data_IF_710469964575
#
_entry.id   IF_710469964575
#
_cell.length_a   1.000
_cell.length_b   1.000
_cell.length_c   1.000
_cell.angle_alpha   90.00
_cell.angle_beta   90.00
_cell.angle_gamma   90.00
#
_symmetry.space_group_name_H-M   'P 1'
#
loop_
_entity.id
_entity.type
_entity.pdbx_description
1 polymer ?
#
# COMPACT_ATOMS: atom_id res chain seq x y z
N UNK A 1 1.16 0.36 -18.86
CA UNK A 1 1.17 0.34 -17.06
C UNK A 1 1.32 1.77 -16.54
N UNK A 2 0.14 2.25 -15.59
CA UNK A 2 0.51 3.69 -14.90
C UNK A 2 0.47 3.54 -13.48
N UNK A 3 0.75 4.36 -12.68
CA UNK A 3 0.94 4.24 -11.08
C UNK A 3 0.79 5.27 -10.66
N UNK A 4 0.24 5.49 -10.01
CA UNK A 4 -0.94 7.07 -9.10
C UNK A 4 -0.64 6.68 -7.60
N UNK A 5 -0.25 7.57 -6.85
CA UNK A 5 -0.08 7.99 -5.51
C UNK A 5 -2.00 8.56 -5.26
N UNK A 6 -3.08 7.97 -4.40
CA UNK A 6 -4.05 8.49 -4.19
C UNK A 6 -3.88 8.96 -2.89
N UNK A 7 -3.25 8.34 -1.91
CA UNK A 7 -3.25 8.49 -0.51
C UNK A 7 -1.49 8.62 -0.21
N UNK A 8 -1.03 9.61 0.42
CA UNK A 8 0.40 9.52 0.82
C UNK A 8 0.55 9.57 2.34
N UNK A 9 -0.40 9.75 3.26
CA UNK A 9 -0.06 9.69 4.81
C UNK A 9 -0.14 8.48 5.36
N UNK A 10 0.34 8.32 6.66
CA UNK A 10 0.19 7.28 7.36
C UNK A 10 -0.70 7.98 8.86
N UNK A 11 -1.62 6.94 9.54
CA UNK A 11 -2.65 7.52 10.48
C UNK A 11 -3.64 7.86 10.06
N UNK A 12 -3.35 9.33 9.82
CA UNK A 12 -4.48 9.82 9.45
C UNK A 12 -4.75 11.18 8.27
N UNK A 13 -5.62 11.51 7.81
CA UNK A 13 -5.75 12.43 6.57
C UNK A 13 -5.45 14.06 7.18
N UNK A 14 -4.77 14.77 6.11
CA UNK A 14 -4.44 15.99 6.61
C UNK A 14 -4.37 16.92 5.17
N UNK A 15 -4.10 18.68 5.13
CA UNK A 15 -4.25 19.14 4.29
C UNK A 15 -2.75 18.37 3.24
N UNK A 16 -1.96 17.78 3.53
CA UNK A 16 -0.55 17.54 2.96
C UNK A 16 -1.28 15.62 1.89
N UNK A 17 -2.29 15.04 2.50
CA UNK A 17 -2.81 13.88 1.73
C UNK A 17 -3.66 13.51 2.40
N UNK A 18 -4.37 12.71 1.60
CA UNK A 18 -5.20 11.18 2.36
C UNK A 18 -4.70 10.12 2.91
N UNK A 19 -4.84 9.28 3.31
CA UNK A 19 -4.10 8.10 4.19
C UNK A 19 -4.26 6.74 2.90
N UNK A 20 -3.54 6.12 2.95
CA UNK A 20 -2.58 4.98 2.72
C UNK A 20 -3.40 4.84 1.80
N UNK A 21 -3.14 4.68 -0.61
CA UNK A 21 -3.98 4.24 -1.36
C UNK A 21 -3.18 4.47 -2.36
N UNK A 22 -3.03 3.47 -3.08
CA UNK A 22 -2.18 3.48 -4.38
C UNK A 22 -2.76 2.76 -5.13
N UNK A 23 -2.98 3.61 -6.70
CA UNK A 23 -3.81 2.48 -7.77
C UNK A 23 -2.78 2.31 -9.20
N UNK A 24 -2.13 1.18 -9.24
CA UNK A 24 -1.41 0.73 -10.39
C UNK A 24 -3.16 0.62 -11.43
N UNK A 25 -2.35 0.93 -12.94
CA UNK A 25 -3.44 0.53 -13.68
C UNK A 25 -2.76 -0.67 -15.53
N UNK A 26 -3.46 -1.02 -15.56
CA UNK A 26 -2.69 -1.94 -17.17
C UNK A 26 -3.95 -1.48 -18.19
N UNK A 27 -4.11 -1.89 -19.33
CA UNK A 27 -5.12 -2.23 -20.41
C UNK A 27 -6.35 -2.75 -20.16
N UNK A 28 -6.13 -4.01 -19.19
CA UNK A 28 -7.01 -4.78 -18.76
C UNK A 28 -7.18 -5.18 -17.48
N UNK A 29 -6.85 -4.32 -16.38
CA UNK A 29 -7.07 -4.59 -14.89
C UNK A 29 -6.29 -3.49 -14.70
N UNK A 30 -7.28 -3.31 -13.25
CA UNK A 30 -6.37 -2.09 -12.46
C UNK A 30 -6.31 -3.12 -10.74
N UNK A 31 -4.91 -2.72 -10.17
CA UNK A 31 -4.33 -2.91 -8.71
C UNK A 31 -4.36 -1.85 -7.46
N UNK A 32 -5.24 -2.13 -6.78
CA UNK A 32 -5.16 -1.43 -5.78
C UNK A 32 -4.35 -1.45 -4.54
N UNK A 33 -3.67 -1.13 -4.21
CA UNK A 33 -2.60 -0.92 -2.85
C UNK A 33 -3.47 -0.26 -1.51
N UNK A 34 -3.33 -1.00 -0.67
CA UNK A 34 -4.05 -0.37 0.55
C UNK A 34 -5.67 0.31 0.44
N UNK A 35 -6.21 0.52 1.02
CA UNK A 35 -7.58 1.11 1.24
C UNK A 35 -7.83 2.44 2.28
N UNK A 36 -6.72 2.65 2.83
CA UNK A 36 -7.37 4.46 3.08
C UNK A 36 -8.17 5.39 2.31
N UNK A 37 -8.24 6.07 3.03
CA UNK A 37 -9.25 7.32 2.58
C UNK A 37 -8.89 7.59 1.17
N UNK A 38 -7.52 7.43 0.55
CA UNK A 38 -7.10 7.77 -0.93
C UNK A 38 -8.01 6.87 -1.77
N UNK A 39 -8.80 5.89 -1.39
CA UNK A 39 -9.33 4.57 -2.43
C UNK A 39 -10.74 5.67 -3.25
N UNK A 40 -11.22 6.55 -2.25
CA UNK A 40 -12.48 7.18 -2.71
C UNK A 40 -12.03 8.00 -4.26
N UNK A 41 -10.71 8.63 -4.83
CA UNK A 41 -10.08 8.71 -5.23
C UNK A 41 -10.11 8.05 -6.97
N UNK A 42 -10.56 6.60 -6.45
CA UNK A 42 -10.98 5.94 -7.32
C UNK A 42 -11.82 6.00 -8.82
N UNK A 43 -12.95 6.21 -8.52
CA UNK A 43 -14.11 7.13 -9.01
C UNK A 43 -14.72 7.51 -10.16
N UNK A 44 -13.34 8.06 -10.54
CA UNK A 44 -12.79 8.88 -11.66
C UNK A 44 -11.78 8.46 -12.55
N UNK A 45 -11.15 7.21 -12.17
CA UNK A 45 -9.88 7.07 -12.49
C UNK A 45 -9.87 5.91 -12.65
N UNK A 46 -10.88 4.74 -12.23
CA UNK A 46 -10.84 3.34 -12.80
C UNK A 46 -11.97 2.94 -13.52
N UNK A 47 -11.78 1.84 -14.62
CA UNK A 47 -12.45 1.78 -15.86
C UNK A 47 -13.14 0.37 -14.62
N UNK A 48 -14.67 0.52 -14.06
CA UNK A 48 -15.05 -0.68 -13.48
C UNK A 48 -15.26 -1.73 -14.28
N UNK A 49 -15.17 -1.58 -15.58
CA UNK A 49 -16.12 -3.12 -16.66
C UNK A 49 -14.95 -3.96 -16.42
N UNK A 50 -13.48 -3.39 -15.89
CA UNK A 50 -12.39 -4.45 -15.92
C UNK A 50 -12.45 -5.05 -14.09
N UNK A 51 -11.52 -6.09 -14.21
CA UNK A 51 -11.58 -6.65 -13.10
C UNK A 51 -10.53 -5.34 -12.64
N UNK A 52 -10.90 -5.65 -10.89
CA UNK A 52 -9.93 -4.64 -9.94
C UNK A 52 -9.46 -5.84 -8.94
N UNK A 53 -8.88 -5.31 -8.66
CA UNK A 53 -7.47 -6.45 -7.59
C UNK A 53 -6.95 -5.45 -6.26
N UNK A 54 -7.71 -5.91 -5.68
CA UNK A 54 -7.59 -4.70 -4.02
C UNK A 54 -6.53 -5.80 -2.92
N UNK A 55 -5.02 -5.31 -2.82
CA UNK A 55 -4.23 -5.97 -1.91
C UNK A 55 -4.21 -4.93 -0.41
N UNK A 56 -4.80 -5.79 0.65
CA UNK A 56 -4.50 -4.96 1.96
C UNK A 56 -2.64 -5.34 2.30
N UNK A 57 -2.36 -4.73 3.20
CA UNK A 57 -1.37 -5.38 3.80
C UNK A 57 -1.30 -5.50 4.87
N UNK A 58 -2.34 -5.18 5.74
CA UNK A 58 -2.59 -4.90 7.38
C UNK A 58 -3.97 -4.40 7.17
N UNK A 59 -4.57 -4.34 8.65
CA UNK A 59 -5.85 -4.25 9.49
C UNK A 59 -5.86 -2.74 9.89
N UNK A 60 -4.60 -1.71 10.20
CA UNK A 60 -4.72 -0.53 10.91
C UNK A 60 -5.99 0.64 10.02
N UNK A 61 -6.67 1.19 10.65
CA UNK A 61 -7.49 1.78 10.35
C UNK A 61 -7.34 3.01 8.60
N UNK A 62 -5.98 3.48 8.62
CA UNK A 62 -5.48 4.07 7.91
C UNK A 62 -5.08 3.76 6.80
N UNK A 63 -5.30 2.26 6.69
CA UNK A 63 -5.35 1.19 5.35
C UNK A 63 -6.65 0.68 5.16
N UNK A 64 -7.36 0.52 5.74
CA UNK A 64 -8.57 0.26 5.48
C UNK A 64 -9.91 1.04 5.60
N UNK A 65 -10.11 1.88 6.11
CA UNK A 65 -11.39 3.13 6.41
C UNK A 65 -11.76 2.97 4.94
N UNK A 66 -11.56 3.34 4.57
CA UNK A 66 -11.93 3.58 3.15
C UNK A 66 -13.02 2.31 2.43
N UNK A 67 -12.55 1.27 2.93
CA UNK A 67 -13.54 -0.08 2.30
C UNK A 67 -15.03 0.40 2.94
N UNK A 68 -15.18 1.11 3.77
CA UNK A 68 -16.24 1.47 4.16
C UNK A 68 -17.55 2.28 3.04
N UNK A 69 -16.94 2.78 2.32
CA UNK A 69 -16.82 3.72 1.10
C UNK A 69 -17.61 2.21 -0.49
N UNK A 70 -17.45 1.29 -0.28
CA UNK A 70 -17.19 0.47 -1.37
C UNK A 70 -19.00 0.95 -1.94
N UNK A 71 -19.72 0.95 -1.49
CA UNK A 71 -21.12 1.03 -2.09
C UNK A 71 -21.06 2.57 -3.26
N UNK A 72 -20.11 3.01 -2.99
CA UNK A 72 -20.40 4.51 -3.94
C UNK A 72 -19.51 4.11 -5.43
N UNK A 73 -18.81 2.63 -5.42
CA UNK A 73 -18.07 2.12 -6.69
C UNK A 73 -19.13 1.30 -7.24
N UNK A 74 -19.13 1.10 -8.84
CA UNK A 74 -20.21 0.64 -9.62
C UNK A 74 -19.35 -0.84 -10.25
N UNK A 75 -18.30 -1.64 -9.53
CA UNK A 75 -17.82 -3.11 -10.43
C UNK A 75 -18.74 -3.87 -10.82
N UNK A 76 -18.66 -3.74 -12.40
CA UNK A 76 -19.55 -4.66 -12.70
C UNK A 76 -18.93 -6.44 -13.09
N UNK A 77 -17.67 -6.51 -12.26
CA UNK A 77 -16.56 -7.70 -12.10
C UNK A 77 -16.66 -7.92 -10.40
N UNK A 78 -16.52 -9.01 -10.45
CA UNK A 78 -16.14 -8.94 -8.75
C UNK A 78 -14.93 -8.79 -8.40
N UNK A 79 -15.39 -7.81 -7.29
CA UNK A 79 -14.50 -7.06 -6.81
C UNK A 79 -13.08 -7.94 -5.75
N UNK A 80 -12.29 -8.35 -5.99
CA UNK A 80 -11.03 -9.46 -5.55
C UNK A 80 -10.69 -8.70 -4.38
N UNK A 81 -10.25 -8.99 -3.16
CA UNK A 81 -9.97 -8.42 -2.05
C UNK A 81 -8.61 -9.34 -1.51
N UNK A 82 -7.55 -9.30 -1.36
CA UNK A 82 -6.45 -10.09 -0.67
C UNK A 82 -6.26 -9.29 0.21
N UNK A 83 -6.56 -10.21 1.59
CA UNK A 83 -6.38 -9.31 2.45
C UNK A 83 -4.77 -10.27 3.03
N UNK A 84 -4.43 -9.62 4.09
CA UNK A 84 -3.16 -9.90 4.66
C UNK A 84 -2.74 -11.45 5.40
N UNK A 85 -1.82 -12.16 5.10
CA UNK A 85 -1.72 -13.13 5.68
C UNK A 85 -2.02 -13.61 6.77
N UNK A 86 -3.34 -14.03 6.44
CA UNK A 86 -4.21 -14.86 7.93
C UNK A 86 -5.18 -13.47 8.41
N UNK A 87 -5.29 -12.79 8.08
CA UNK A 87 -6.44 -11.42 7.83
C UNK A 87 -7.76 -11.65 7.71
N UNK A 88 -8.44 -13.15 7.25
CA UNK A 88 -9.72 -12.50 6.19
C UNK A 88 -10.54 -12.29 7.35
N UNK A 89 -10.41 -13.38 8.41
CA UNK A 89 -11.79 -13.12 9.60
C UNK A 89 -12.12 -11.54 10.21
N UNK A 90 -10.62 -11.35 10.34
CA UNK A 90 -10.72 -9.92 11.10
C UNK A 90 -11.16 -8.91 9.96
N UNK A 91 -10.82 -9.06 8.63
CA UNK A 91 -10.98 -7.95 7.97
C UNK A 91 -13.15 -8.32 7.79
N UNK A 92 -13.45 -9.48 7.58
CA UNK A 92 -14.85 -9.83 7.83
C UNK A 92 -15.80 -8.86 9.31
N UNK A 93 -15.26 -9.33 10.41
CA UNK A 93 -15.07 -8.60 11.43
C UNK A 93 -15.30 -7.09 11.57
N UNK A 94 -13.73 -6.68 10.95
CA UNK A 94 -14.48 -4.87 10.37
C UNK A 94 -15.61 -4.45 9.74
N UNK A 95 -16.17 -5.32 8.39
CA UNK A 95 -17.18 -5.00 7.52
C UNK A 95 -18.44 -5.67 8.07
N UNK A 96 -19.27 -5.38 9.11
CA UNK A 96 -19.57 -5.85 9.59
C UNK A 96 -20.81 -4.93 10.26
N UNK A 97 -22.22 -4.91 10.15
CA UNK A 97 -23.00 -4.22 10.93
C UNK A 97 -22.48 -3.98 12.68
N UNK A 98 -22.39 -3.23 13.14
CA UNK A 98 -22.75 -1.87 13.21
C UNK A 98 -22.16 -0.85 12.66
N UNK A 99 -20.58 -1.57 12.28
CA UNK A 99 -19.93 -0.38 12.11
C UNK A 99 -19.84 -0.20 10.53
N UNK A 100 -20.41 -1.11 9.66
CA UNK A 100 -20.04 -0.50 8.25
C UNK A 100 -21.26 -1.44 7.35
N UNK A 101 -21.73 -1.44 6.40
CA UNK A 101 -22.11 -2.45 5.26
C UNK A 101 -21.32 -3.52 5.55
N UNK A 102 -22.16 -4.69 5.90
CA UNK A 102 -21.59 -6.14 5.80
C UNK A 102 -20.95 -6.70 4.53
N UNK A 103 -19.65 -6.91 4.22
CA UNK A 103 -18.95 -7.51 2.88
C UNK A 103 -19.51 -8.22 1.88
N UNK A 104 -20.62 -8.67 2.44
CA UNK A 104 -21.87 -9.82 1.65
C UNK A 104 -22.89 -9.05 1.27
N UNK A 105 -23.06 -7.95 1.79
CA UNK A 105 -23.95 -7.38 1.26
C UNK A 105 -24.24 -6.11 -0.12
N UNK A 106 -22.80 -6.12 -0.40
CA UNK A 106 -22.67 -5.30 -1.35
C UNK A 106 -24.01 -5.60 -3.04
N UNK A 107 -24.04 -4.83 -3.73
CA UNK A 107 -24.50 -4.82 -5.45
C UNK A 107 -23.82 -6.09 -5.79
N UNK A 108 -22.48 -6.00 -5.70
CA UNK A 108 -21.37 -7.14 -7.06
C UNK A 108 -20.65 -8.01 -5.44
N UNK A 109 -20.44 -8.67 -6.28
CA UNK A 109 -19.83 -9.83 -5.30
C UNK A 109 -18.31 -9.21 -4.65
N UNK A 110 -17.89 -9.73 -3.15
CA UNK A 110 -16.52 -9.42 -3.15
C UNK A 110 -16.29 -10.62 -2.79
N UNK A 111 -14.85 -11.05 -3.51
CA UNK A 111 -14.03 -12.19 -3.34
C UNK A 111 -13.60 -12.09 -2.20
N UNK A 112 -12.97 -12.41 -1.31
CA UNK A 112 -11.87 -12.11 -0.61
C UNK A 112 -10.93 -13.20 -0.66
N UNK A 113 -9.37 -13.09 -0.85
CA UNK A 113 -8.81 -14.37 -0.80
C UNK A 113 -7.47 -13.77 -0.03
N UNK A 114 -7.08 -14.78 1.27
CA UNK A 114 -6.02 -14.77 1.82
C UNK A 114 -4.61 -14.49 1.40
N UNK A 115 -3.67 -13.77 1.81
CA UNK A 115 -2.74 -13.81 0.71
C UNK A 115 -2.03 -14.86 1.13
N UNK A 116 -1.90 -15.61 2.29
CA UNK A 116 -1.08 -16.69 2.12
C UNK A 116 -1.47 -18.18 0.83
N UNK A 117 -2.52 -17.81 0.10
CA UNK A 117 -3.65 -18.56 -0.66
C UNK A 117 -3.13 -18.01 -2.39
N UNK A 118 -2.33 -16.79 -2.98
CA UNK A 118 -1.95 -16.42 -3.74
C UNK A 118 -1.64 -17.56 -4.40
N UNK A 119 -0.63 -18.34 -4.18
CA UNK A 119 -0.03 -19.63 -5.37
C UNK A 119 -1.45 -20.69 -5.84
N UNK A 120 -2.47 -20.43 -5.45
CA UNK A 120 -3.81 -20.99 -5.71
C UNK A 120 -5.05 -20.28 -6.41
N UNK A 121 -4.05 -19.04 -7.08
CA UNK A 121 -5.42 -18.37 -7.22
C UNK A 121 -4.72 -17.52 -8.52
N UNK A 122 -6.10 -18.08 -9.45
CA UNK A 122 -5.76 -17.17 -11.15
C UNK A 122 -5.33 -15.68 -11.14
N UNK A 123 -4.74 -15.15 -10.62
CA UNK A 123 -4.78 -13.64 -11.39
C UNK A 123 -3.53 -13.67 -12.87
N UNK A 124 -3.73 -12.79 -13.27
CA UNK A 124 -2.92 -12.47 -14.17
C UNK A 124 -1.91 -11.63 -14.89
N UNK A 125 -1.37 -11.50 -13.33
CA UNK A 125 0.34 -11.03 -12.94
C UNK A 125 0.68 -12.07 -12.01
N UNK A 126 1.73 -12.12 -11.95
CA UNK A 126 2.73 -12.78 -10.77
C UNK A 126 2.69 -11.90 -9.30
N UNK A 127 2.72 -12.72 -8.01
CA UNK A 127 2.41 -11.80 -7.45
C UNK A 127 3.38 -12.88 -6.14
N UNK A 128 4.20 -12.57 -5.22
CA UNK A 128 4.84 -12.60 -3.52
C UNK A 128 4.84 -12.10 -2.77
N UNK A 129 4.04 -12.45 -1.40
CA UNK A 129 3.70 -12.00 -0.45
C UNK A 129 4.27 -12.24 0.63
N UNK A 130 5.17 -11.75 1.69
CA UNK A 130 5.84 -12.06 2.68
C UNK A 130 5.37 -10.98 3.38
N UNK A 131 5.43 -11.80 5.17
CA UNK A 131 5.19 -10.81 6.19
C UNK A 131 6.39 -9.82 6.33
N UNK A 132 5.93 -9.02 6.66
CA UNK A 132 6.83 -7.48 7.25
C UNK A 132 6.44 -7.45 8.96
N UNK A 133 8.12 -6.36 9.33
CA UNK A 133 8.15 -6.26 10.86
C UNK A 133 7.32 -4.76 11.10
N UNK A 134 5.94 -5.44 12.26
CA UNK A 134 5.06 -3.93 12.37
C UNK A 134 4.28 -4.42 13.27
N UNK A 135 3.47 -3.80 14.40
CA UNK A 135 3.08 -3.83 15.16
C UNK A 135 2.01 -4.97 15.19
N UNK A 136 1.49 -5.19 14.39
CA UNK A 136 0.30 -5.96 14.00
C UNK A 136 0.69 -6.72 12.64
N UNK A 137 0.11 -8.07 12.44
CA UNK A 137 0.74 -8.78 11.23
C UNK A 137 0.02 -7.59 9.70
N UNK A 138 1.30 -8.01 9.25
CA UNK A 138 1.40 -6.91 8.13
C UNK A 138 1.86 -7.68 7.15
N UNK A 139 1.68 -7.61 5.78
CA UNK A 139 2.33 -8.29 4.08
C UNK A 139 2.65 -7.31 3.67
N UNK A 140 4.06 -7.62 3.09
CA UNK A 140 4.36 -6.74 1.78
C UNK A 140 4.29 -7.43 0.64
N UNK A 141 4.16 -7.04 -0.57
CA UNK A 141 4.12 -7.44 -1.53
C UNK A 141 4.89 -7.08 -3.09
N UNK A 142 5.33 -8.78 -3.27
CA UNK A 142 5.76 -7.91 -4.50
C UNK A 142 5.26 -8.66 -6.31
N UNK A 143 5.22 -7.88 -6.98
CA UNK A 143 4.22 -7.52 -8.25
C UNK A 143 5.17 -7.97 -9.39
N UNK A 144 5.03 -8.78 -10.16
CA UNK A 144 5.79 -9.11 -11.64
C UNK A 144 4.55 -8.53 -13.07
N UNK A 145 4.54 -7.63 -13.35
CA UNK A 145 3.17 -6.88 -14.39
C UNK A 145 3.67 -6.31 -15.25
N UNK A 146 3.47 -6.53 -16.47
CA UNK A 146 4.01 -6.09 -17.96
C UNK A 146 5.75 -5.85 -18.01
N UNK A 147 6.66 -7.27 -17.68
CA UNK A 147 7.19 -7.00 -17.27
C UNK A 147 8.23 -6.53 -16.81
N UNK A 148 7.44 -5.70 -15.46
CA UNK A 148 8.07 -4.76 -14.45
C UNK A 148 8.29 -5.38 -13.46
N UNK A 149 8.65 -5.18 -11.90
CA UNK A 149 9.05 -5.43 -10.72
C UNK A 149 8.18 -4.40 -9.94
N UNK A 150 7.41 -4.84 -9.06
CA UNK A 150 6.77 -3.60 -8.65
C UNK A 150 6.84 -4.28 -6.85
N UNK A 151 7.93 -3.52 -6.00
CA UNK A 151 7.47 -3.92 -4.90
C UNK A 151 6.38 -2.63 -3.75
N UNK A 152 5.76 -3.34 -3.45
CA UNK A 152 4.93 -2.17 -2.49
C UNK A 152 5.43 -3.15 -0.76
N UNK A 153 6.08 -2.17 0.04
CA UNK A 153 6.58 -2.89 1.49
C UNK A 153 6.03 -1.19 2.35
N UNK A 154 5.33 -1.46 2.75
CA UNK A 154 4.30 -0.64 4.03
C UNK A 154 4.44 -0.92 5.24
N UNK A 155 4.68 0.61 6.20
CA UNK A 155 4.50 -0.01 7.59
C UNK A 155 5.36 -1.10 8.37
N UNK A 156 6.74 -1.12 7.77
CA UNK A 156 7.47 -1.92 8.39
C UNK A 156 8.76 -1.52 8.79
N UNK A 157 9.57 -1.83 9.96
CA UNK A 157 11.14 -1.64 10.41
C UNK A 157 12.02 -2.17 9.11
N UNK A 158 12.88 -2.24 9.14
CA UNK A 158 13.99 -2.77 8.32
C UNK A 158 14.52 -3.69 8.66
N UNK A 159 14.16 -4.69 7.35
CA UNK A 159 13.80 -6.36 7.59
C UNK A 159 14.10 -7.02 6.32
N UNK A 160 14.60 -8.29 6.46
CA UNK A 160 15.24 -9.46 5.44
C UNK A 160 13.79 -9.83 4.28
N UNK A 161 12.90 -9.62 4.62
CA UNK A 161 11.61 -9.44 3.86
C UNK A 161 11.46 -8.26 3.08
N UNK A 162 11.66 -7.36 3.52
CA UNK A 162 11.45 -6.11 2.73
C UNK A 162 12.73 -6.11 1.36
N UNK A 163 13.88 -6.50 2.20
CA UNK A 163 14.91 -6.35 1.17
C UNK A 163 14.23 -7.68 0.07
N UNK A 164 13.91 -8.49 0.34
CA UNK A 164 13.20 -9.90 -0.48
C UNK A 164 13.10 -9.32 -1.65
N UNK A 165 11.86 -8.44 -1.03
CA UNK A 165 10.63 -8.40 -1.85
C UNK A 165 11.10 -7.22 -2.84
N UNK A 166 11.76 -6.01 -2.20
CA UNK A 166 12.20 -4.98 -3.43
C UNK A 166 13.29 -5.27 -4.05
N UNK A 167 14.01 -6.69 -3.90
CA UNK A 167 15.08 -6.91 -4.76
C UNK A 167 14.78 -6.77 -6.25
N UNK A 168 16.05 -6.00 -6.74
CA UNK A 168 16.01 -5.46 -8.42
C UNK A 168 14.96 -5.04 -8.84
N UNK A 169 13.79 -4.11 -7.80
CA UNK A 169 12.64 -4.11 -8.33
C UNK A 169 12.59 -2.54 -9.46
N UNK A 170 11.93 -2.70 -10.36
CA UNK A 170 11.86 -1.36 -11.30
C UNK A 170 11.23 -0.25 -10.42
N UNK A 171 10.34 -0.61 -9.32
CA UNK A 171 9.66 0.54 -8.35
C UNK A 171 9.01 0.04 -7.06
N UNK A 172 10.10 0.61 -6.12
CA UNK A 172 10.07 -0.13 -4.81
C UNK A 172 9.28 1.34 -4.20
N UNK A 173 8.06 0.75 -3.86
CA UNK A 173 7.30 1.78 -2.84
C UNK A 173 7.48 1.37 -1.66
N UNK A 174 7.83 2.47 -0.81
CA UNK A 174 8.00 2.60 0.74
C UNK A 174 7.44 3.18 1.80
N UNK A 175 7.51 2.99 2.78
CA UNK A 175 7.02 4.31 3.84
C UNK A 175 8.08 5.46 4.20
N UNK A 176 7.56 6.45 5.02
CA UNK A 176 8.63 7.22 5.65
C UNK A 176 7.82 7.71 7.09
N UNK A 177 7.17 6.89 7.98
CA UNK A 177 6.49 7.34 9.09
C UNK A 177 7.53 8.19 10.39
N UNK A 178 9.03 7.88 10.24
CA UNK A 178 9.51 9.04 10.93
C UNK A 178 10.47 9.81 10.94
N UNK A 179 10.82 10.84 11.65
CA UNK A 179 11.83 12.16 11.86
C UNK A 179 13.21 11.26 11.24
N UNK A 180 13.90 11.72 10.10
CA UNK A 180 15.33 11.78 10.36
C UNK A 180 15.94 11.40 11.64
N UNK A 181 16.93 10.46 11.92
CA UNK A 181 17.67 10.17 13.16
C UNK A 181 16.68 9.36 14.02
N UNK A 182 15.44 9.09 13.40
CA UNK A 182 14.76 8.69 15.06
C UNK A 182 14.67 7.11 14.93
N UNK A 183 15.32 6.80 16.37
CA UNK A 183 15.44 5.18 16.70
C UNK A 183 14.38 5.04 17.58
N UNK A 184 13.44 3.90 16.65
CA UNK A 184 12.29 3.49 16.92
C UNK A 184 12.30 2.30 16.90
N UNK A 185 12.24 0.84 17.50
CA UNK A 185 12.43 -0.63 17.35
C UNK A 185 10.91 -0.56 17.78
N UNK A 186 9.70 -0.28 17.90
CA UNK A 186 8.36 -1.04 18.68
C UNK A 186 7.46 -0.39 17.99
N UNK A 187 7.25 0.52 16.99
CA UNK A 187 5.91 0.80 16.20
C UNK A 187 5.87 -0.14 14.70
N UNK A 188 7.67 -0.53 14.66
CA UNK A 188 7.72 -1.09 13.56
C UNK A 188 7.76 -0.16 12.05
N UNK A 189 8.18 1.10 12.04
CA UNK A 189 8.64 2.21 10.98
C UNK A 189 9.43 2.26 10.85
N UNK A 190 9.88 3.28 9.53
CA UNK A 190 10.97 3.53 9.08
C UNK A 190 11.23 4.97 8.84
N UNK A 191 12.55 5.20 9.03
CA UNK A 191 12.99 6.77 8.75
C UNK A 191 13.41 7.11 7.85
N UNK A 192 13.63 8.16 6.77
CA UNK A 192 13.95 8.47 5.51
C UNK A 192 15.53 7.73 5.13
N UNK A 193 16.21 7.56 6.18
CA UNK A 193 17.61 6.80 6.33
C UNK A 193 18.02 5.82 5.78
N UNK A 194 16.71 5.00 6.88
CA UNK A 194 16.27 3.62 6.64
C UNK A 194 15.65 2.62 5.41
N UNK A 195 14.51 3.86 5.04
CA UNK A 195 14.15 3.31 3.59
C UNK A 195 14.96 3.63 2.44
N UNK A 196 16.18 4.18 2.70
CA UNK A 196 16.87 4.66 1.66
C UNK A 196 18.24 3.42 1.77
N UNK A 197 17.87 2.65 2.77
CA UNK A 197 19.20 1.79 3.33
C UNK A 197 18.32 0.62 2.34
N UNK A 198 17.27 0.74 2.47
CA UNK A 198 16.39 -0.82 1.97
C UNK A 198 16.29 -0.33 0.48
N UNK A 199 16.49 0.75 -0.09
CA UNK A 199 16.35 0.50 -1.29
C UNK A 199 17.77 0.40 -2.13
N UNK A 200 18.66 0.61 -1.59
CA UNK A 200 20.08 0.78 -1.49
C UNK A 200 20.37 -0.98 -1.83
N UNK A 201 20.11 -1.14 -0.56
CA UNK A 201 20.36 -2.99 -0.10
C UNK A 201 19.60 -3.85 -1.15
N UNK A 202 18.25 -3.21 -1.61
CA UNK A 202 17.73 -4.08 -2.44
C UNK A 202 18.15 -3.90 -4.21
N UNK A 203 18.77 -3.03 -4.56
CA UNK A 203 19.31 -2.71 -5.57
C UNK A 203 17.40 -2.15 -6.34
N UNK A 204 16.96 -1.65 -6.24
CA UNK A 204 15.49 -1.12 -6.94
C UNK A 204 16.50 0.25 -7.50
N UNK A 205 15.66 0.04 -8.95
CA UNK A 205 16.07 1.47 -9.88
C UNK A 205 15.37 2.34 -9.56
N UNK A 206 14.09 2.98 -9.06
CA UNK A 206 13.36 3.93 -8.22
C UNK A 206 13.29 3.66 -7.01
N UNK A 207 12.65 4.42 -6.31
CA UNK A 207 12.05 4.36 -5.07
C UNK A 207 11.51 5.69 -4.65
N UNK A 208 9.52 5.07 -4.27
CA UNK A 208 8.98 6.55 -4.02
C UNK A 208 8.80 6.26 -2.72
N UNK A 209 8.42 7.46 -1.48
CA UNK A 209 8.09 7.64 -0.32
C UNK A 209 6.88 7.81 -0.48
N UNK A 210 6.22 6.84 0.59
CA UNK A 210 4.44 7.65 0.61
C UNK A 210 4.56 7.18 1.83
N UNK A 211 2.86 7.24 2.52
CA UNK A 211 2.79 6.90 4.41
C UNK A 211 3.69 7.71 5.27
N UNK A 212 3.61 8.72 4.99
CA UNK A 212 4.40 10.22 5.77
C UNK A 212 3.61 10.08 6.97
N UNK A 213 4.20 9.74 8.19
CA UNK A 213 3.52 9.90 9.64
C UNK A 213 3.18 11.62 9.50
N UNK A 214 1.29 11.38 9.57
CA UNK A 214 1.15 12.72 9.38
C UNK A 214 1.17 13.63 10.48
N UNK A 215 1.28 13.60 12.14
CA UNK A 215 2.01 13.72 13.13
C UNK A 215 3.32 14.62 12.55
N UNK A 216 4.21 13.50 12.24
CA UNK A 216 5.34 14.25 11.59
C UNK A 216 5.74 14.73 10.92
N UNK A 217 5.32 15.18 9.55
CA UNK A 217 5.24 15.55 8.29
C UNK A 217 4.29 16.16 7.56
N UNK A 218 3.65 17.29 8.91
CA UNK A 218 2.53 18.23 8.32
C UNK A 218 2.54 19.23 7.48
N UNK A 219 3.63 19.15 6.71
CA UNK A 219 3.57 20.23 5.93
C UNK A 219 4.65 19.53 4.37
N UNK A 220 4.35 19.32 3.64
CA UNK A 220 5.03 19.14 1.96
C UNK A 220 7.05 19.66 2.18
N UNK A 221 6.92 20.70 2.82
CA UNK A 221 8.56 21.14 2.77
C UNK A 221 8.92 20.13 3.61
N UNK A 222 8.30 19.71 5.12
CA UNK A 222 9.03 18.31 5.99
C UNK A 222 9.22 17.55 5.22
N UNK A 223 8.15 17.12 4.27
CA UNK A 223 8.62 15.86 3.91
C UNK A 223 9.44 16.05 2.62
N UNK A 224 9.36 16.90 1.70
CA UNK A 224 10.65 17.60 0.59
C UNK A 224 12.11 17.38 1.78
N UNK A 225 12.38 18.14 2.23
CA UNK A 225 13.47 17.82 3.82
C UNK A 225 13.74 16.12 4.23
N UNK A 226 12.81 15.42 4.59
CA UNK A 226 12.87 13.91 4.83
C UNK A 226 13.75 13.38 3.49
N UNK A 227 12.75 13.69 2.31
CA UNK A 227 13.57 12.69 1.27
C UNK A 227 15.12 12.77 0.86
N UNK A 228 15.11 14.52 1.02
CA UNK A 228 16.38 15.28 0.66
C UNK A 228 17.50 14.39 1.59
N UNK A 229 17.25 14.05 2.93
CA UNK A 229 17.71 13.60 3.87
C UNK A 229 18.23 12.16 3.72
N UNK A 230 17.20 11.26 2.86
CA UNK A 230 17.22 10.10 2.20
C UNK A 230 18.12 9.84 1.12
N UNK A 231 18.48 11.20 0.17
CA UNK A 231 18.52 10.97 -0.80
C UNK A 231 20.42 11.10 -0.51
N UNK A 232 20.83 11.72 0.42
CA UNK A 232 22.36 11.77 0.66
C UNK A 232 22.57 9.95 0.73
N UNK A 233 21.67 8.93 1.34
CA UNK A 233 22.17 7.37 1.08
C UNK A 233 21.92 6.80 0.06
N UNK A 234 20.31 7.24 -0.94
CA UNK A 234 20.26 6.44 -2.41
C UNK A 234 19.93 8.09 -2.85
N UNK A 235 20.41 8.57 -3.95
CA UNK A 235 19.62 9.25 -4.60
C UNK A 235 18.84 9.04 -5.29
N UNK A 236 18.39 8.10 -5.74
CA UNK A 236 16.86 7.67 -6.74
C UNK A 236 15.28 7.41 -5.83
N UNK A 237 15.17 8.35 -4.37
CA UNK A 237 14.70 8.47 -3.52
C UNK A 237 13.65 10.20 -4.64
N UNK A 238 12.30 9.56 -4.60
CA UNK A 238 11.14 10.23 -5.06
C UNK A 238 10.18 10.43 -3.89
N UNK A 239 9.71 11.59 -3.80
CA UNK A 239 8.49 11.98 -2.44
C UNK A 239 6.87 11.92 -3.56
N UNK A 240 6.42 10.88 -3.03
CA UNK A 240 5.27 10.54 -3.29
C UNK A 240 3.79 11.45 -2.85
N UNK A 241 3.25 12.31 -3.59
CA UNK A 241 2.14 13.00 -3.03
C UNK A 241 0.65 12.51 -3.95
N UNK A 242 -0.24 13.48 -2.97
CA UNK A 242 -1.82 12.24 -3.74
C UNK A 242 -1.94 13.19 -5.06
N UNK A 243 -2.65 12.71 -5.56
CA UNK A 243 -2.77 12.64 -7.74
C UNK A 243 -4.19 12.65 -7.85
#
# INVERSE_FOLDING_TARGET
MKITVLGSNGWFDTDTGSTNCVLLQTSDYSVIMDAGFGITKIKNRVDFSKPVYLFLTHLHLDHVIGLHALDYFNFEQPLRVITPIGGTDDLKDLLRSPFSAAWDSHVYPIEMIDAKNLEKTNLPFKVEALPLVHAVPDTGYRFEIDGKIIAFVIDTAYCENAVKLAKNADLLITECGFYPGTVNTVSGHMTPETAAKLASDSNAKQTVLIHFGANAFETIDKRSRAVDTGRKVYPGLIMGLDN
#
